data_IF_782673085358
#
_entry.id   IF_782673085358
#
_cell.length_a   1.000
_cell.length_b   1.000
_cell.length_c   1.000
_cell.angle_alpha   90.00
_cell.angle_beta   90.00
_cell.angle_gamma   90.00
#
_symmetry.space_group_name_H-M   'P 1'
#
loop_
_entity.id
_entity.type
_entity.pdbx_description
1 polymer ?
#
# COMPACT_ATOMS: atom_id res chain seq x y z
N UNK A 1 -1.86 1.41 53.11
CA UNK A 1 -2.14 0.14 52.61
C UNK A 1 -3.61 0.31 51.63
N UNK A 2 -4.94 1.27 52.38
CA UNK A 2 -5.85 0.68 51.51
C UNK A 2 -6.04 1.60 50.01
N UNK A 3 -4.94 3.21 50.29
CA UNK A 3 -5.08 3.47 48.74
C UNK A 3 -4.21 2.18 47.82
N UNK A 4 -3.26 1.49 48.60
CA UNK A 4 -2.66 0.16 46.97
C UNK A 4 -3.43 -0.26 46.97
N UNK A 5 -4.53 -1.16 47.73
CA UNK A 5 -5.57 -2.00 47.73
C UNK A 5 -6.56 -1.74 46.40
N UNK A 6 -6.83 -0.63 46.50
CA UNK A 6 -7.50 0.06 45.67
C UNK A 6 -6.83 0.10 44.15
N UNK A 7 -5.76 0.94 43.92
CA UNK A 7 -5.35 0.95 43.05
C UNK A 7 -4.73 -0.53 42.28
N UNK A 8 -4.58 -1.73 42.98
CA UNK A 8 -4.65 -2.42 42.94
C UNK A 8 -5.77 -3.39 42.11
N UNK A 9 -6.96 -3.07 43.13
CA UNK A 9 -8.44 -4.06 42.48
C UNK A 9 -8.53 -3.02 41.18
N UNK A 10 -8.29 -1.76 40.86
CA UNK A 10 -8.62 -1.05 39.49
C UNK A 10 -7.36 -1.22 38.38
N UNK A 11 -5.85 -2.29 39.27
CA UNK A 11 -5.28 -2.51 37.77
C UNK A 11 -5.78 -4.18 37.22
N UNK A 12 -6.10 -4.56 38.32
CA UNK A 12 -7.44 -6.60 37.91
C UNK A 12 -8.12 -6.31 36.74
N UNK A 13 -9.22 -5.16 37.41
CA UNK A 13 -10.31 -4.73 36.67
C UNK A 13 -9.94 -4.66 35.19
N UNK A 14 -9.21 -3.50 35.18
CA UNK A 14 -8.80 -3.03 33.80
C UNK A 14 -7.93 -4.48 33.23
N UNK A 15 -6.66 -5.20 34.02
CA UNK A 15 -6.12 -6.58 33.01
C UNK A 15 -7.49 -7.71 33.17
N UNK A 16 -8.45 -7.55 33.79
CA UNK A 16 -9.60 -8.62 33.55
C UNK A 16 -10.53 -8.12 32.16
N UNK A 17 -10.71 -7.10 31.94
CA UNK A 17 -11.45 -6.12 30.68
C UNK A 17 -10.38 -6.25 29.86
N UNK A 18 -9.00 -6.14 29.48
CA UNK A 18 -8.45 -6.38 28.34
C UNK A 18 -8.18 -7.41 27.65
N UNK A 19 -8.12 -8.76 29.06
CA UNK A 19 -8.20 -9.93 29.04
C UNK A 19 -9.49 -10.90 27.97
N UNK A 20 -10.71 -10.42 28.47
CA UNK A 20 -11.85 -10.27 28.28
C UNK A 20 -12.32 -10.12 26.57
N UNK A 21 -11.78 -8.79 26.28
CA UNK A 21 -11.43 -8.52 25.06
C UNK A 21 -10.38 -9.46 24.07
N UNK A 22 -9.69 -9.44 24.44
CA UNK A 22 -8.59 -10.15 24.03
C UNK A 22 -8.40 -11.77 23.52
N UNK A 23 -9.47 -12.45 24.41
CA UNK A 23 -10.08 -13.37 24.02
C UNK A 23 -11.07 -13.79 23.55
N UNK A 24 -11.32 -12.35 22.67
CA UNK A 24 -13.22 -12.38 21.85
C UNK A 24 -12.74 -11.59 20.78
N UNK A 25 -11.82 -12.14 19.80
CA UNK A 25 -11.76 -11.32 18.75
C UNK A 25 -13.36 -11.55 18.01
N UNK A 26 -14.06 -10.65 17.04
CA UNK A 26 -14.41 -11.02 16.18
C UNK A 26 -13.89 -11.85 14.70
N UNK A 27 -15.02 -12.64 14.50
CA UNK A 27 -14.64 -13.42 14.03
C UNK A 27 -15.65 -13.63 12.62
N UNK A 28 -15.08 -14.52 11.09
CA UNK A 28 -16.19 -14.40 10.15
C UNK A 28 -17.25 -15.18 10.25
N UNK A 29 -18.04 -15.35 9.90
CA UNK A 29 -19.50 -16.20 9.73
C UNK A 29 -19.93 -16.67 8.93
N UNK A 30 -19.54 -15.50 7.88
CA UNK A 30 -19.82 -16.03 6.16
C UNK A 30 -18.43 -16.65 5.89
N UNK A 31 -18.91 -18.00 4.80
CA UNK A 31 -17.64 -18.36 3.94
C UNK A 31 -17.23 -17.37 3.44
N UNK A 32 -15.56 -17.53 2.93
CA UNK A 32 -15.01 -16.61 2.04
C UNK A 32 -15.48 -16.29 0.58
N UNK A 33 -16.00 -17.58 -0.09
CA UNK A 33 -16.70 -17.53 -1.08
C UNK A 33 -18.16 -16.83 -1.24
N UNK A 34 -18.85 -16.81 0.22
CA UNK A 34 -19.82 -15.89 0.17
C UNK A 34 -19.24 -14.36 0.00
N UNK A 35 -18.70 -14.10 0.56
CA UNK A 35 -18.21 -12.52 0.51
C UNK A 35 -17.50 -12.25 -0.22
N UNK A 36 -17.25 -13.42 -1.79
CA UNK A 36 -16.51 -12.78 -2.38
C UNK A 36 -17.22 -12.69 -4.07
N UNK A 37 -16.75 -11.61 -4.79
CA UNK A 37 -17.76 -11.70 -5.94
C UNK A 37 -18.59 -10.44 -6.83
N UNK A 38 -18.84 -10.44 -7.67
CA UNK A 38 -19.77 -9.45 -8.17
C UNK A 38 -20.53 -8.83 -7.36
N UNK A 39 -21.19 -9.58 -6.51
CA UNK A 39 -22.08 -9.42 -5.32
C UNK A 39 -22.30 -9.93 -4.26
N UNK A 40 -21.03 -9.50 -3.69
CA UNK A 40 -20.70 -10.19 -2.40
C UNK A 40 -22.14 -9.94 -1.22
N UNK A 41 -22.12 -11.47 -0.54
CA UNK A 41 -23.00 -11.58 0.58
C UNK A 41 -22.54 -10.78 1.91
N UNK A 42 -23.21 -9.41 1.99
CA UNK A 42 -22.93 -8.93 2.89
C UNK A 42 -23.10 -9.25 4.75
N UNK A 43 -22.56 -9.53 5.73
CA UNK A 43 -22.62 -9.52 7.25
C UNK A 43 -23.30 -8.18 7.85
N UNK A 44 -23.78 -8.23 9.23
CA UNK A 44 -24.71 -6.82 10.04
C UNK A 44 -23.28 -6.44 10.16
N UNK A 45 -23.02 -5.04 10.10
CA UNK A 45 -21.78 -3.88 10.26
C UNK A 45 -21.84 -4.27 12.27
N UNK A 46 -20.44 -4.49 12.52
CA UNK A 46 -20.15 -5.20 13.48
C UNK A 46 -18.91 -4.07 14.08
N UNK A 47 -19.53 -3.13 14.65
CA UNK A 47 -18.74 -1.66 14.95
C UNK A 47 -17.03 -2.25 16.10
N UNK A 48 -16.29 -2.19 15.89
CA UNK A 48 -15.66 -2.14 16.94
C UNK A 48 -14.65 -1.44 17.23
N UNK A 49 -14.26 -1.18 18.66
CA UNK A 49 -13.95 -0.25 19.20
C UNK A 49 -11.83 -1.03 19.68
N UNK A 50 -11.50 -1.73 19.70
CA UNK A 50 -10.09 -2.49 19.23
C UNK A 50 -10.40 -3.20 18.48
N UNK A 51 -9.53 -2.89 17.35
CA UNK A 51 -9.43 -4.05 16.03
C UNK A 51 -9.01 -5.18 16.22
N UNK A 52 -9.85 -6.07 15.63
CA UNK A 52 -9.39 -7.68 15.44
C UNK A 52 -8.06 -7.63 14.13
N UNK A 53 -7.18 -7.84 14.52
CA UNK A 53 -5.87 -8.10 13.69
C UNK A 53 -5.31 -9.49 14.01
N UNK A 54 -5.55 -10.30 12.42
CA UNK A 54 -4.84 -11.67 12.63
C UNK A 54 -3.67 -11.68 11.44
N UNK A 55 -2.04 -11.16 11.56
CA UNK A 55 -0.91 -10.80 11.20
C UNK A 55 -0.76 -12.36 10.63
N UNK A 56 -0.77 -12.67 9.03
CA UNK A 56 -0.01 -14.13 8.98
C UNK A 56 1.64 -13.39 9.10
N UNK A 57 1.92 -14.61 10.38
CA UNK A 57 3.85 -14.68 9.92
C UNK A 57 4.11 -14.93 9.08
N UNK A 58 5.01 -14.12 8.13
CA UNK A 58 6.11 -14.59 7.32
C UNK A 58 7.00 -15.62 7.47
N UNK A 59 6.93 -16.77 7.03
CA UNK A 59 8.18 -17.28 7.46
C UNK A 59 9.25 -17.68 6.89
N UNK A 60 9.12 -16.67 5.17
CA UNK A 60 10.15 -17.64 3.90
C UNK A 60 9.92 -18.84 3.60
N UNK A 61 10.57 -19.08 2.38
CA UNK A 61 10.79 -19.85 1.69
C UNK A 61 11.86 -20.79 2.60
N UNK A 62 11.85 -21.74 3.15
CA UNK A 62 12.70 -22.89 3.57
C UNK A 62 13.79 -23.99 2.37
N UNK A 63 15.05 -24.02 1.84
CA UNK A 63 15.47 -24.55 0.88
C UNK A 63 15.10 -24.01 -0.09
N UNK A 64 14.45 -24.86 -0.80
CA UNK A 64 14.08 -25.48 -2.23
C UNK A 64 12.13 -25.26 -2.07
N UNK A 65 11.43 -24.49 -0.96
CA UNK A 65 10.50 -25.38 -0.63
C UNK A 65 10.06 -23.84 -1.63
N UNK A 66 8.85 -23.95 -2.74
CA UNK A 66 8.34 -22.98 -2.96
C UNK A 66 6.83 -23.33 -3.42
N UNK A 67 5.53 -22.01 -3.72
CA UNK A 67 3.98 -22.48 -3.40
C UNK A 67 3.69 -23.02 -4.47
N UNK A 68 2.98 -24.20 -4.29
CA UNK A 68 2.35 -24.74 -5.29
C UNK A 68 1.80 -23.67 -6.41
N UNK A 69 1.80 -23.53 -7.76
CA UNK A 69 1.70 -23.11 -8.61
C UNK A 69 0.02 -23.77 -8.97
N UNK A 70 -1.01 -22.82 -9.91
CA UNK A 70 -1.96 -23.59 -10.50
C UNK A 70 -1.58 -24.37 -11.94
N UNK A 71 -2.39 -25.12 -12.46
CA UNK A 71 -2.00 -26.10 -13.04
C UNK A 71 -1.77 -25.26 -14.69
N UNK A 72 -0.26 -26.08 -15.36
CA UNK A 72 -0.20 -24.90 -16.22
C UNK A 72 1.17 -24.49 -15.93
N UNK A 73 1.45 -23.37 -14.82
CA UNK A 73 2.27 -22.80 -14.00
C UNK A 73 3.13 -22.69 -13.65
N UNK A 74 4.70 -22.06 -13.48
CA UNK A 74 5.33 -22.47 -12.52
C UNK A 74 6.21 -21.09 -11.72
N UNK A 75 6.20 -21.98 -10.26
CA UNK A 75 7.02 -20.84 -9.37
C UNK A 75 8.47 -20.75 -9.16
N UNK A 76 8.95 -19.43 -9.12
CA UNK A 76 10.22 -19.65 -9.14
C UNK A 76 10.74 -18.57 -8.50
N UNK A 77 12.08 -18.48 -7.55
CA UNK A 77 12.47 -16.98 -7.04
C UNK A 77 13.32 -16.34 -7.23
N UNK A 78 12.75 -15.71 -8.44
CA UNK A 78 13.27 -14.23 -9.09
C UNK A 78 14.41 -14.01 -8.62
N UNK A 79 14.39 -13.70 -7.45
CA UNK A 79 15.27 -13.00 -6.47
C UNK A 79 15.09 -13.15 -4.97
N UNK A 80 16.54 -13.40 -3.98
CA UNK A 80 16.34 -13.15 -2.14
C UNK A 80 16.32 -12.30 -1.99
N UNK A 81 16.80 -12.01 -0.18
CA UNK A 81 17.52 -11.52 0.50
C UNK A 81 17.18 -10.23 -0.35
N UNK A 82 15.91 -9.20 -0.47
CA UNK A 82 16.11 -7.99 -0.54
C UNK A 82 14.76 -7.57 1.23
N UNK A 83 15.48 -5.90 1.54
CA UNK A 83 14.57 -5.56 1.92
C UNK A 83 13.28 -4.53 1.86
N UNK A 84 12.33 -5.54 2.54
CA UNK A 84 10.88 -5.00 2.83
C UNK A 84 10.53 -4.88 1.03
N UNK A 85 10.86 -5.53 0.66
CA UNK A 85 10.58 -5.42 -0.83
C UNK A 85 8.92 -4.91 -1.26
N UNK A 86 8.44 -4.29 -1.35
CA UNK A 86 7.10 -3.59 -1.41
C UNK A 86 6.60 -3.37 -2.99
N UNK A 87 6.85 -2.96 -4.02
CA UNK A 87 6.77 -2.92 -5.47
C UNK A 87 7.20 -2.96 -6.43
N UNK A 88 6.93 -3.86 -7.79
CA UNK A 88 7.83 -3.99 -9.13
C UNK A 88 7.45 -3.58 -10.20
N UNK A 89 8.31 -3.42 -10.56
CA UNK A 89 8.31 -2.17 -11.97
C UNK A 89 9.20 -2.86 -13.13
N UNK A 90 8.30 -3.82 -14.30
CA UNK A 90 9.12 -4.15 -15.23
C UNK A 90 9.15 -3.57 -16.53
N UNK A 91 10.72 -2.94 -16.99
CA UNK A 91 11.27 -2.20 -17.89
C UNK A 91 10.99 -2.95 -19.22
N UNK A 92 10.81 -1.88 -20.48
CA UNK A 92 10.62 -2.20 -21.50
C UNK A 92 11.92 -3.26 -21.91
N UNK A 93 13.19 -3.57 -21.88
CA UNK A 93 14.09 -4.59 -21.81
C UNK A 93 13.82 -5.69 -20.83
N UNK A 94 13.24 -5.64 -20.32
CA UNK A 94 13.25 -6.71 -19.25
C UNK A 94 13.64 -6.89 -18.03
N UNK A 95 14.49 -5.93 -17.86
CA UNK A 95 14.84 -5.60 -16.00
C UNK A 95 13.36 -5.22 -15.49
N UNK A 96 13.87 -5.82 -14.54
CA UNK A 96 12.89 -5.46 -12.73
C UNK A 96 13.58 -4.15 -11.84
N UNK A 97 13.30 -3.25 -11.74
CA UNK A 97 13.05 -2.37 -10.65
C UNK A 97 11.72 -2.96 -9.30
N UNK A 98 12.64 -3.13 -8.13
CA UNK A 98 12.34 -3.44 -6.79
C UNK A 98 12.05 -2.28 -6.00
N UNK A 99 10.86 -1.34 -5.33
CA UNK A 99 11.08 -0.71 -4.31
C UNK A 99 11.00 -1.57 -3.09
N UNK A 100 12.52 -1.27 -2.53
CA UNK A 100 12.67 -1.82 -1.16
C UNK A 100 12.48 -0.84 -0.27
N UNK A 101 11.23 -0.62 0.82
CA UNK A 101 11.05 0.36 1.27
C UNK A 101 9.74 0.19 2.26
N UNK A 102 9.65 0.83 3.63
CA UNK A 102 9.00 1.05 4.22
C UNK A 102 8.07 1.92 5.22
N UNK A 103 7.58 2.14 5.73
CA UNK A 103 6.39 3.61 6.08
C UNK A 103 7.43 4.78 6.89
N UNK A 104 6.94 6.43 6.41
CA UNK A 104 7.81 6.96 6.93
C UNK A 104 7.64 7.10 8.47
N UNK A 105 8.48 7.63 9.38
CA UNK A 105 8.60 7.75 10.65
C UNK A 105 7.67 8.14 11.09
N UNK A 106 6.68 7.95 12.00
CA UNK A 106 5.22 8.50 12.70
C UNK A 106 5.65 9.52 13.42
N UNK A 107 5.20 10.25 13.46
CA UNK A 107 5.20 11.10 14.32
C UNK A 107 3.90 10.62 15.40
N UNK A 108 3.89 10.40 16.74
CA UNK A 108 3.31 10.27 18.39
C UNK A 108 3.84 9.18 18.83
N UNK A 109 3.09 9.35 19.78
CA UNK A 109 3.70 8.61 21.67
C UNK A 109 2.27 7.86 22.15
N UNK A 110 2.22 6.35 22.57
CA UNK A 110 1.09 6.76 23.52
C UNK A 110 1.31 4.65 23.14
N UNK A 111 0.07 4.03 23.35
CA UNK A 111 0.46 2.62 24.06
C UNK A 111 -0.54 1.57 22.62
N UNK A 112 -1.45 2.76 22.09
CA UNK A 112 -1.81 2.01 20.55
C UNK A 112 -0.14 2.64 19.82
N UNK A 113 0.18 3.67 19.58
CA UNK A 113 2.06 3.66 18.71
C UNK A 113 2.48 2.54 18.96
N UNK A 114 2.89 1.53 20.45
CA UNK A 114 4.01 0.82 20.73
C UNK A 114 3.19 -0.24 20.48
N UNK A 115 1.54 -0.84 20.53
CA UNK A 115 1.06 -2.20 19.97
C UNK A 115 1.24 -1.91 18.31
N UNK A 116 1.33 -1.24 17.45
CA UNK A 116 1.30 -1.03 16.04
C UNK A 116 2.51 -1.14 15.91
N UNK A 117 3.63 -0.62 16.88
CA UNK A 117 5.31 -0.90 16.31
C UNK A 117 5.01 -2.79 16.63
N UNK A 118 4.50 -3.26 17.48
CA UNK A 118 5.05 -4.74 17.75
C UNK A 118 4.26 -5.34 16.67
N UNK A 119 3.29 -4.61 16.57
CA UNK A 119 2.41 -5.80 15.28
C UNK A 119 3.29 -5.80 13.70
N UNK A 120 3.68 -4.35 13.57
CA UNK A 120 4.31 -3.97 12.62
C UNK A 120 5.55 -4.69 12.33
N UNK A 121 6.21 -5.16 13.54
CA UNK A 121 7.70 -5.57 13.73
C UNK A 121 7.53 -7.18 13.32
N UNK A 122 6.46 -7.62 13.48
CA UNK A 122 5.74 -9.08 13.82
C UNK A 122 5.67 -8.93 11.93
N UNK A 123 5.45 -8.29 10.98
CA UNK A 123 5.38 -7.92 9.65
C UNK A 123 6.51 -7.19 8.91
N UNK A 124 7.31 -7.78 9.86
CA UNK A 124 8.64 -7.23 8.94
C UNK A 124 8.81 -5.52 8.54
N UNK A 125 7.92 -4.96 8.95
CA UNK A 125 7.89 -3.40 8.75
C UNK A 125 8.01 -2.37 10.01
N UNK A 126 8.92 -2.88 10.41
CA UNK A 126 9.39 -2.57 12.49
C UNK A 126 10.61 -1.44 12.09
N UNK A 127 11.10 -1.47 10.72
CA UNK A 127 12.29 -0.87 10.88
C UNK A 127 12.31 0.08 9.95
N UNK A 128 13.20 1.31 10.20
CA UNK A 128 13.57 2.70 8.81
C UNK A 128 13.66 1.76 7.59
N UNK A 129 12.63 2.49 6.74
CA UNK A 129 13.05 2.33 5.29
C UNK A 129 14.28 2.27 4.79
N UNK A 130 14.35 1.58 3.57
CA UNK A 130 15.20 1.19 2.80
C UNK A 130 15.81 2.61 2.25
N UNK A 131 14.91 3.06 1.41
CA UNK A 131 14.56 3.95 0.74
C UNK A 131 15.14 3.79 -0.73
N UNK A 132 15.16 2.20 -1.53
CA UNK A 132 16.22 1.89 -2.27
C UNK A 132 15.44 1.47 -3.09
N UNK A 133 15.88 1.91 -4.76
CA UNK A 133 14.87 1.24 -5.94
C UNK A 133 16.47 0.12 -6.57
N UNK A 134 16.16 -1.19 -6.56
CA UNK A 134 17.40 -2.11 -7.30
C UNK A 134 16.69 -2.65 -8.35
N UNK A 135 17.28 -2.61 -9.12
CA UNK A 135 17.64 -3.20 -10.42
C UNK A 135 17.87 -4.87 -10.73
N UNK A 136 16.89 -5.39 -10.78
CA UNK A 136 17.23 -7.08 -11.55
C UNK A 136 17.24 -7.15 -12.49
N UNK A 137 18.10 -8.24 -12.99
CA UNK A 137 18.12 -8.56 -14.46
C UNK A 137 18.44 -10.27 -14.41
N UNK A 138 17.82 -10.62 -15.50
CA UNK A 138 17.51 -12.14 -16.11
C UNK A 138 18.09 -11.86 -17.19
N UNK A 139 19.42 -12.45 -17.48
CA UNK A 139 20.41 -12.63 -18.05
C UNK A 139 20.52 -13.63 -19.47
N UNK A 140 19.76 -15.13 -18.61
CA UNK A 140 19.33 -15.61 -19.94
C UNK A 140 17.82 -16.49 -19.67
N UNK A 141 16.61 -15.68 -19.22
CA UNK A 141 15.58 -15.65 -19.15
C UNK A 141 14.95 -17.19 -18.67
N UNK A 142 15.60 -17.21 -17.56
CA UNK A 142 15.38 -19.21 -16.92
C UNK A 142 14.43 -18.60 -15.74
N UNK A 143 14.09 -17.03 -15.58
CA UNK A 143 13.37 -16.36 -14.28
C UNK A 143 13.88 -16.31 -13.37
N UNK A 144 15.32 -16.38 -12.83
CA UNK A 144 16.17 -16.08 -11.92
C UNK A 144 16.87 -15.17 -12.37
N UNK A 145 17.04 -13.38 -11.64
CA UNK A 145 18.01 -12.57 -11.93
C UNK A 145 19.75 -12.99 -11.25
N UNK A 146 20.19 -13.26 -12.37
CA UNK A 146 21.79 -13.34 -12.44
C UNK A 146 22.78 -11.67 -12.12
N UNK A 147 21.47 -10.48 -12.39
CA UNK A 147 22.48 -9.36 -11.84
C UNK A 147 21.58 -8.73 -10.86
N UNK A 148 22.12 -7.87 -9.82
CA UNK A 148 21.20 -7.20 -8.83
C UNK A 148 22.57 -5.60 -9.22
N UNK A 149 21.25 -4.69 -9.12
CA UNK A 149 22.18 -3.22 -8.13
C UNK A 149 21.24 -2.84 -7.40
N UNK A 150 22.09 -1.24 -6.97
CA UNK A 150 21.04 -0.24 -6.22
C UNK A 150 21.21 0.64 -7.71
N UNK A 151 19.88 0.95 -8.19
CA UNK A 151 18.97 1.89 -9.25
C UNK A 151 19.72 3.39 -8.36
N UNK A 152 18.78 3.42 -7.32
CA UNK A 152 18.73 4.76 -6.90
C UNK A 152 18.75 4.76 -5.45
N UNK A 153 19.20 5.58 -4.61
CA UNK A 153 18.65 5.10 -3.22
C UNK A 153 18.78 6.58 -2.32
N UNK A 154 18.56 6.68 -1.12
CA UNK A 154 18.23 7.90 -0.33
C UNK A 154 18.79 9.29 -0.47
N UNK A 155 20.50 9.22 -1.20
CA UNK A 155 20.98 10.15 -1.67
C UNK A 155 20.37 10.69 -2.74
N UNK A 156 19.81 10.00 -3.59
CA UNK A 156 18.89 10.28 -5.05
C UNK A 156 17.76 11.06 -4.70
N UNK A 157 17.29 11.37 -3.37
CA UNK A 157 16.25 11.89 -3.26
C UNK A 157 14.55 11.25 -2.55
N UNK A 158 15.30 9.45 -2.70
CA UNK A 158 14.02 8.73 -2.70
C UNK A 158 13.90 9.28 -0.97
N UNK A 159 12.43 8.75 -0.49
CA UNK A 159 11.57 8.73 0.49
C UNK A 159 10.89 8.03 0.88
N UNK A 160 10.24 7.10 1.13
CA UNK A 160 9.62 6.06 1.06
C UNK A 160 8.76 5.55 -0.14
N UNK A 161 9.64 5.09 -1.26
CA UNK A 161 9.02 5.25 -2.14
C UNK A 161 8.53 3.36 -2.45
N UNK A 162 7.43 3.90 -4.06
CA UNK A 162 6.60 3.09 -3.75
C UNK A 162 6.32 2.81 -5.34
N UNK A 163 5.21 3.36 -5.86
CA UNK A 163 5.39 3.36 -7.63
C UNK A 163 6.52 3.79 -8.25
N UNK A 164 6.73 3.08 -9.62
CA UNK A 164 7.33 3.47 -10.42
C UNK A 164 7.10 3.53 -11.99
N UNK A 165 7.12 4.24 -12.77
CA UNK A 165 6.57 4.53 -13.98
C UNK A 165 7.79 5.35 -15.18
N UNK A 166 7.77 4.65 -16.04
CA UNK A 166 8.72 5.00 -17.38
C UNK A 166 7.64 5.62 -18.31
N UNK A 167 8.46 6.91 -18.48
CA UNK A 167 7.73 7.92 -19.78
C UNK A 167 8.62 8.78 -20.15
N UNK A 168 8.94 8.37 -21.68
CA UNK A 168 10.05 8.86 -22.66
C UNK A 168 11.24 8.00 -21.93
N UNK A 169 12.38 9.26 -21.58
CA UNK A 169 13.70 9.03 -20.50
C UNK A 169 13.60 9.35 -19.79
N UNK A 170 12.09 9.44 -18.78
CA UNK A 170 12.19 9.70 -17.38
C UNK A 170 11.39 8.68 -16.83
N UNK A 171 12.00 8.08 -15.87
CA UNK A 171 12.08 6.94 -14.67
C UNK A 171 11.20 7.60 -13.40
N UNK A 172 10.11 7.99 -13.14
CA UNK A 172 8.63 8.24 -12.49
C UNK A 172 9.29 7.41 -10.97
N UNK A 173 9.10 8.02 -10.04
CA UNK A 173 9.14 7.46 -8.75
C UNK A 173 8.35 8.33 -7.82
N UNK A 174 7.13 7.25 -7.07
CA UNK A 174 6.22 8.10 -6.17
C UNK A 174 6.56 7.91 -4.55
N UNK A 175 7.47 8.62 -4.52
CA UNK A 175 7.56 8.94 -2.51
C UNK A 175 6.55 9.46 -1.77
N UNK A 176 6.43 8.81 -0.75
CA UNK A 176 5.19 9.17 -0.23
C UNK A 176 4.75 10.67 0.07
N UNK A 177 5.52 11.43 -0.23
CA UNK A 177 5.50 13.01 -0.24
C UNK A 177 5.72 13.61 -1.93
N UNK A 178 5.98 12.99 -2.52
CA UNK A 178 6.17 13.74 -3.69
C UNK A 178 6.16 12.69 -5.00
N UNK A 179 5.37 13.23 -5.90
CA UNK A 179 6.33 12.60 -7.51
C UNK A 179 7.45 13.31 -7.80
N UNK A 180 8.65 12.68 -8.45
CA UNK A 180 9.65 13.09 -8.77
C UNK A 180 10.13 12.00 -9.69
N UNK A 181 11.48 12.18 -10.25
CA UNK A 181 11.60 11.84 -11.71
C UNK A 181 13.14 11.94 -11.41
N UNK A 182 13.71 10.80 -12.62
CA UNK A 182 14.72 11.17 -12.95
C UNK A 182 14.99 10.66 -14.64
N UNK A 183 16.80 11.39 -15.41
CA UNK A 183 16.89 10.61 -16.36
C UNK A 183 17.24 9.30 -16.40
N UNK A 184 16.77 8.76 -17.55
CA UNK A 184 17.02 7.33 -17.31
C UNK A 184 16.53 6.56 -18.70
N UNK A 185 17.19 5.63 -18.89
CA UNK A 185 17.29 5.21 -20.45
C UNK A 185 17.48 3.58 -20.05
N UNK A 186 16.56 2.47 -20.41
CA UNK A 186 16.85 1.31 -19.89
C UNK A 186 18.29 0.42 -20.64
N UNK A 187 19.01 -0.36 -19.83
CA UNK A 187 19.85 -0.89 -19.68
C UNK A 187 20.65 -0.26 -18.54
N UNK A 188 20.82 1.33 -18.38
CA UNK A 188 21.73 1.78 -17.50
C UNK A 188 21.48 1.00 -15.82
N UNK A 189 22.12 0.54 -14.94
CA UNK A 189 22.50 -0.11 -13.93
C UNK A 189 22.23 1.02 -12.42
N UNK A 190 22.71 1.80 -12.71
CA UNK A 190 22.87 3.34 -11.87
C UNK A 190 22.48 4.46 -12.38
N UNK A 191 21.60 5.11 -11.22
CA UNK A 191 21.13 6.92 -12.06
C UNK A 191 21.97 7.54 -10.52
N UNK A 192 23.02 8.93 -11.44
CA UNK A 192 23.77 9.38 -10.46
C UNK A 192 23.15 11.20 -10.49
N UNK A 193 22.28 10.98 -11.32
CA UNK A 193 21.48 12.41 -11.10
C UNK A 193 20.29 12.49 -9.54
N UNK A 194 20.09 13.82 -9.23
CA UNK A 194 19.40 14.12 -7.84
C UNK A 194 18.16 14.28 -8.47
N UNK A 195 17.32 14.03 -7.60
CA UNK A 195 15.56 13.51 -7.82
C UNK A 195 15.07 15.37 -8.39
N UNK A 196 14.24 15.24 -9.51
CA UNK A 196 13.78 16.22 -10.33
C UNK A 196 12.51 15.84 -9.49
N UNK A 197 12.11 17.00 -8.54
CA UNK A 197 10.22 17.24 -8.50
C UNK A 197 9.46 17.57 -9.04
N UNK A 198 8.42 16.92 -9.67
CA UNK A 198 7.42 16.91 -9.76
C UNK A 198 6.35 17.82 -9.57
N UNK A 199 5.58 16.68 -8.23
CA UNK A 199 4.70 17.89 -7.42
C UNK A 199 4.61 17.06 -6.53
N UNK A 200 4.03 18.10 -5.38
CA UNK A 200 3.84 17.67 -3.86
C UNK A 200 3.03 16.99 -3.44
N UNK A 201 2.59 15.47 -2.81
CA UNK A 201 1.63 14.83 -2.63
C UNK A 201 1.51 15.03 -1.01
N UNK A 202 0.43 14.52 -0.40
CA UNK A 202 0.31 14.74 1.23
C UNK A 202 1.06 13.31 1.69
N UNK A 203 2.29 13.46 2.52
CA UNK A 203 2.89 13.02 2.88
C UNK A 203 2.32 12.20 3.79
N UNK A 204 2.46 10.53 4.56
CA UNK A 204 2.60 10.23 5.80
C UNK A 204 0.90 9.87 5.75
N UNK A 205 0.54 9.71 6.99
CA UNK A 205 -1.26 9.06 7.48
C UNK A 205 -0.96 7.55 7.40
N UNK A 206 -1.74 6.78 7.56
CA UNK A 206 -2.29 5.91 7.70
C UNK A 206 -1.83 5.20 6.21
N UNK A 207 -2.76 5.58 5.36
CA UNK A 207 -2.15 5.42 4.21
C UNK A 207 -0.55 6.22 3.15
N UNK A 208 0.43 5.47 3.33
CA UNK A 208 1.93 6.20 2.97
C UNK A 208 2.25 6.05 1.64
N UNK A 209 1.54 4.99 1.09
CA UNK A 209 2.37 4.27 -0.43
C UNK A 209 1.48 5.43 -1.49
N UNK A 210 2.08 5.21 -2.72
CA UNK A 210 1.74 6.19 -3.66
C UNK A 210 2.05 4.72 -4.52
N UNK A 211 1.32 5.03 -6.01
CA UNK A 211 1.69 4.32 -6.81
C UNK A 211 1.41 5.09 -8.13
N UNK A 212 2.01 4.86 -9.27
CA UNK A 212 1.83 5.50 -10.43
C UNK A 212 1.91 5.05 -12.11
N UNK A 213 1.30 5.49 -12.60
CA UNK A 213 0.99 4.50 -14.51
C UNK A 213 0.64 5.21 -14.80
N UNK A 214 1.54 5.33 -16.08
CA UNK A 214 1.08 5.66 -17.52
C UNK A 214 0.05 6.33 -17.89
N UNK A 215 -0.43 7.46 -18.00
CA UNK A 215 -2.05 7.33 -18.69
C UNK A 215 -1.76 6.83 -20.28
N UNK A 216 -3.01 6.33 -20.71
CA UNK A 216 -2.71 6.17 -21.88
C UNK A 216 -2.78 7.20 -23.12
N UNK A 217 -2.79 8.54 -22.82
CA UNK A 217 -2.46 9.40 -23.62
C UNK A 217 -1.01 9.38 -23.84
N UNK A 218 -0.17 8.71 -23.23
CA UNK A 218 1.42 8.74 -23.03
C UNK A 218 2.19 10.47 -22.67
N UNK A 219 1.59 10.68 -21.64
CA UNK A 219 1.97 11.79 -21.62
C UNK A 219 1.90 12.69 -19.83
N UNK A 220 0.68 12.00 -19.31
CA UNK A 220 0.28 12.37 -18.18
C UNK A 220 0.45 11.15 -17.45
N UNK A 221 0.49 10.76 -16.18
CA UNK A 221 0.41 10.11 -15.00
C UNK A 221 -0.75 10.12 -14.32
N UNK A 222 -1.00 8.54 -14.03
CA UNK A 222 -1.69 8.48 -12.73
C UNK A 222 -1.40 8.21 -11.62
N UNK A 223 -1.31 8.83 -10.44
CA UNK A 223 -0.70 8.83 -9.33
C UNK A 223 -2.27 8.57 -7.53
N UNK A 224 -1.56 7.19 -7.20
CA UNK A 224 -2.59 7.02 -6.42
C UNK A 224 -2.50 7.73 -5.04
N UNK A 225 -3.06 7.90 -3.84
CA UNK A 225 -3.25 8.59 -2.72
C UNK A 225 -4.24 8.07 -1.60
N UNK A 226 -3.74 7.28 -1.02
CA UNK A 226 -4.98 7.22 0.52
C UNK A 226 -4.91 8.08 0.86
N UNK A 227 -6.48 7.54 1.57
CA UNK A 227 -6.35 8.33 3.04
C UNK A 227 -5.50 8.44 4.36
N UNK A 228 -5.41 9.49 5.18
CA UNK A 228 -4.53 10.03 6.28
C UNK A 228 -5.08 8.91 7.60
N UNK A 229 -6.69 8.58 7.18
CA UNK A 229 -7.10 7.99 8.28
C UNK A 229 -7.96 6.90 7.83
N UNK A 230 -9.28 6.15 8.79
CA UNK A 230 -9.69 5.33 8.37
C UNK A 230 -11.20 5.29 8.00
N UNK A 231 -11.87 6.60 8.81
CA UNK A 231 -13.15 6.96 7.96
C UNK A 231 -13.06 8.40 8.14
N UNK A 232 -11.55 9.38 8.04
CA UNK A 232 -11.91 10.75 7.99
C UNK A 232 -12.13 10.96 9.68
N UNK A 233 -11.60 10.47 10.31
CA UNK A 233 -12.34 10.92 12.25
C UNK A 233 -10.83 11.73 12.27
N UNK A 234 -10.14 12.31 11.49
CA UNK A 234 -9.16 13.31 12.31
C UNK A 234 -9.46 14.19 11.16
N UNK A 235 -11.00 14.55 10.51
CA UNK A 235 -11.02 15.64 9.97
C UNK A 235 -11.46 15.57 8.45
N UNK A 236 -11.67 16.13 7.61
CA UNK A 236 -11.87 16.44 6.02
C UNK A 236 -10.34 17.09 5.79
N UNK A 237 -9.97 18.33 6.54
CA UNK A 237 -9.05 18.95 5.87
C UNK A 237 -7.37 17.80 6.20
N UNK A 238 -7.45 17.12 6.70
CA UNK A 238 -6.27 16.15 6.57
C UNK A 238 -6.25 15.30 5.51
N UNK A 239 -7.55 15.43 4.80
CA UNK A 239 -7.86 14.38 3.80
C UNK A 239 -8.07 14.94 2.45
N UNK A 240 -7.53 16.56 2.69
CA UNK A 240 -7.09 17.00 0.71
C UNK A 240 -6.71 16.47 0.44
N UNK A 241 -6.85 16.37 -0.88
CA UNK A 241 -6.12 15.70 -1.90
C UNK A 241 -5.76 14.06 -1.42
N UNK A 242 -6.45 13.54 -0.66
CA UNK A 242 -6.10 12.05 -0.24
C UNK A 242 -7.52 11.27 -1.04
N UNK A 243 -7.78 9.74 -1.01
CA UNK A 243 -8.84 8.95 -1.08
C UNK A 243 -8.78 9.32 -2.48
N UNK A 244 -7.87 9.39 -3.33
CA UNK A 244 -7.93 10.09 -4.82
C UNK A 244 -6.99 8.84 -5.43
N UNK A 245 -7.36 9.30 -7.28
CA UNK A 245 -6.52 9.05 -8.18
C UNK A 245 -6.54 10.23 -8.75
N UNK A 246 -4.80 10.89 -8.68
CA UNK A 246 -4.69 12.23 -9.07
C UNK A 246 -4.30 11.72 -10.87
N UNK A 247 -4.78 12.53 -11.60
CA UNK A 247 -3.67 12.76 -12.82
C UNK A 247 -2.91 14.09 -13.10
N UNK A 248 -1.53 13.85 -13.04
CA UNK A 248 -0.29 14.53 -13.38
C UNK A 248 0.55 14.71 -14.40
N UNK A 249 0.23 15.85 -15.01
CA UNK A 249 1.52 16.61 -16.03
C UNK A 249 2.44 17.01 -15.67
N UNK A 250 3.08 16.13 -15.62
CA UNK A 250 5.04 16.38 -15.25
C UNK A 250 5.66 17.49 -15.92
N UNK A 251 5.20 18.01 -17.19
CA UNK A 251 5.84 19.27 -18.06
C UNK A 251 5.66 20.62 -16.96
N UNK A 252 4.14 20.45 -17.02
CA UNK A 252 3.50 21.90 -16.77
C UNK A 252 4.06 21.80 -14.55
N UNK A 253 4.20 20.50 -14.04
CA UNK A 253 3.92 20.18 -12.81
C UNK A 253 2.96 20.51 -11.94
N UNK A 254 2.12 19.97 -12.53
CA UNK A 254 0.57 20.27 -11.68
C UNK A 254 -0.23 19.13 -12.06
N UNK A 255 -1.50 18.99 -11.01
CA UNK A 255 -2.08 18.15 -10.87
C UNK A 255 -3.84 18.45 -11.28
N UNK A 256 -4.74 17.48 -11.14
CA UNK A 256 -5.90 17.73 -11.21
C UNK A 256 -6.35 15.84 -10.43
N UNK A 257 -7.52 16.49 -9.58
CA UNK A 257 -8.32 15.09 -9.07
C UNK A 257 -8.89 14.20 -9.89
N UNK A 258 -8.56 13.14 -11.00
CA UNK A 258 -9.18 12.20 -11.62
C UNK A 258 -10.65 11.42 -10.92
N UNK A 259 -10.19 10.72 -9.52
CA UNK A 259 -11.38 10.96 -8.82
C UNK A 259 -11.08 10.61 -8.03
N UNK A 260 -12.21 10.49 -6.83
CA UNK A 260 -12.22 10.67 -5.21
C UNK A 260 -13.01 9.63 -4.51
N UNK A 261 -12.94 9.50 -3.45
CA UNK A 261 -13.60 8.41 -2.36
C UNK A 261 -12.87 6.75 -2.57
N UNK A 262 -12.01 7.00 -2.76
CA UNK A 262 -11.15 5.51 -3.30
C UNK A 262 -10.42 5.85 -1.91
N UNK A 263 -10.90 5.04 -0.77
CA UNK A 263 -10.25 4.81 0.69
C UNK A 263 -8.60 4.76 0.25
N UNK A 264 -8.38 3.63 0.17
CA UNK A 264 -6.66 3.52 -0.51
C UNK A 264 -6.32 2.44 -1.54
N UNK A 265 -6.44 3.23 -2.99
CA UNK A 265 -6.65 2.87 -4.09
C UNK A 265 -4.60 2.18 -4.12
N UNK A 266 -4.23 1.41 -3.95
CA UNK A 266 -2.94 0.87 -3.88
C UNK A 266 -2.65 0.69 -4.84
N UNK A 267 -3.14 -0.77 -6.00
CA UNK A 267 -2.69 -1.19 -7.06
C UNK A 267 -3.66 -0.55 -8.19
N UNK A 268 -3.38 -0.26 -9.28
CA UNK A 268 -3.84 0.55 -10.51
C UNK A 268 -3.31 -0.13 -12.11
N UNK A 269 -3.89 -0.51 -12.82
CA UNK A 269 -3.67 -1.01 -14.10
C UNK A 269 -4.72 -0.47 -15.08
N UNK A 270 -4.35 -0.40 -16.48
CA UNK A 270 -5.04 -0.16 -17.67
C UNK A 270 -5.45 -1.48 -18.27
N UNK A 271 -6.75 -1.58 -18.80
CA UNK A 271 -7.29 -2.60 -19.39
C UNK A 271 -6.54 -2.75 -20.49
N UNK A 272 -5.62 -3.72 -21.06
CA UNK A 272 -4.96 -3.97 -22.87
C UNK A 272 -5.84 -3.65 -23.57
N UNK A 273 -7.34 -3.60 -23.18
CA UNK A 273 -8.17 -4.04 -24.74
C UNK A 273 -8.72 -2.44 -24.71
N UNK A 274 -9.17 -2.32 -23.50
CA UNK A 274 -9.85 -0.83 -23.68
C UNK A 274 -9.38 0.47 -23.05
N UNK A 275 -8.09 0.15 -22.64
CA UNK A 275 -7.27 1.69 -21.64
C UNK A 275 -7.84 2.21 -20.87
N UNK A 276 -8.89 1.75 -20.21
CA UNK A 276 -9.54 1.51 -19.37
C UNK A 276 -8.80 2.03 -17.88
N UNK A 277 -9.08 2.67 -17.10
CA UNK A 277 -8.48 2.30 -15.77
C UNK A 277 -9.24 1.85 -14.75
N UNK A 278 -8.00 0.67 -14.25
CA UNK A 278 -9.03 -0.11 -12.90
C UNK A 278 -8.21 -0.24 -12.08
N UNK A 279 -8.91 -0.27 -10.49
CA UNK A 279 -7.94 -0.04 -9.04
C UNK A 279 -8.44 -0.89 -7.93
N UNK A 280 -7.50 -1.66 -7.27
CA UNK A 280 -8.27 -2.33 -6.17
C UNK A 280 -7.96 -1.35 -5.04
N UNK A 281 -8.76 -1.29 -4.11
CA UNK A 281 -9.19 -0.57 -2.59
C UNK A 281 -9.57 -1.13 -1.83
N UNK A 282 -8.39 -0.85 -0.86
CA UNK A 282 -8.08 -1.32 0.77
C UNK A 282 -9.77 -0.83 1.21
N UNK A 283 -10.67 -1.35 1.86
CA UNK A 283 -11.77 -0.40 2.61
C UNK A 283 -11.47 -0.16 3.89
N UNK A 284 -12.22 0.47 4.60
CA UNK A 284 -12.61 1.01 5.84
C UNK A 284 -12.00 -0.42 6.97
N UNK A 285 -11.50 -0.24 7.81
CA UNK A 285 -11.53 -0.73 9.01
C UNK A 285 -12.58 -1.12 10.02
N UNK A 286 -12.84 -2.21 10.92
CA UNK A 286 -13.26 -2.04 12.62
C UNK A 286 -14.96 -2.68 12.02
N UNK A 287 -15.60 -2.62 10.92
CA UNK A 287 -16.86 -3.42 11.16
C UNK A 287 -17.12 -4.96 10.80
N UNK A 288 -16.03 -5.67 11.08
CA UNK A 288 -16.47 -7.23 11.31
C UNK A 288 -15.79 -7.74 10.43
N UNK A 289 -15.58 -9.22 10.63
CA UNK A 289 -14.88 -9.75 9.57
C UNK A 289 -15.71 -10.16 8.32
N UNK A 290 -16.67 -9.62 8.27
CA UNK A 290 -17.69 -10.08 6.96
C UNK A 290 -17.69 -9.18 6.52
N UNK A 291 -17.81 -7.45 6.11
CA UNK A 291 -17.48 -6.34 5.63
C UNK A 291 -16.71 -5.14 6.34
N UNK A 292 -16.76 -4.57 5.98
CA UNK A 292 -16.88 -4.27 4.03
C UNK A 292 -15.79 -4.94 3.09
N UNK A 293 -16.54 -5.52 1.80
CA UNK A 293 -15.25 -6.47 1.46
C UNK A 293 -13.89 -4.91 0.80
N UNK A 294 -12.89 -5.02 0.40
CA UNK A 294 -12.27 -5.14 -0.46
C UNK A 294 -12.79 -5.07 -1.84
N UNK A 295 -12.80 -3.60 -3.27
CA UNK A 295 -13.05 -4.26 -4.66
C UNK A 295 -11.97 -3.58 -5.14
N UNK A 296 -12.56 -4.74 -6.25
CA UNK A 296 -11.82 -4.35 -7.44
C UNK A 296 -13.14 -3.26 -8.44
N UNK A 297 -12.59 -2.25 -9.34
CA UNK A 297 -13.39 -1.36 -9.96
C UNK A 297 -12.70 -0.33 -11.26
N UNK A 298 -13.67 -0.34 -11.91
CA UNK A 298 -13.32 0.66 -13.42
C UNK A 298 -12.92 2.21 -12.81
N UNK A 299 -12.16 2.79 -12.84
CA UNK A 299 -11.79 4.27 -12.58
C UNK A 299 -12.26 4.95 -13.33
N UNK A 300 -13.36 6.12 -13.31
CA UNK A 300 -13.64 7.06 -14.43
C UNK A 300 -13.79 8.04 -13.67
N UNK A 301 -13.12 9.19 -14.78
CA UNK A 301 -12.91 10.72 -14.67
C UNK A 301 -14.04 11.77 -14.35
N UNK A 302 -13.98 12.32 -12.75
CA UNK A 302 -14.67 12.97 -12.32
C UNK A 302 -15.81 11.64 -11.12
N UNK A 303 -15.16 10.65 -10.84
CA UNK A 303 -16.44 10.02 -10.55
C UNK A 303 -15.99 10.03 -8.46
N UNK A 304 -17.00 9.79 -7.87
CA UNK A 304 -16.89 9.50 -6.47
C UNK A 304 -17.20 8.18 -6.23
N UNK A 305 -16.19 7.32 -5.56
CA UNK A 305 -16.21 6.37 -4.96
C UNK A 305 -16.91 5.47 -3.36
N UNK A 306 -17.47 6.62 -2.64
CA UNK A 306 -18.36 6.74 -1.55
C UNK A 306 -17.47 7.50 -0.43
N UNK A 307 -16.20 6.47 -0.14
CA UNK A 307 -15.45 7.06 1.31
C UNK A 307 -15.38 8.66 0.98
N UNK A 308 -15.29 9.01 2.73
CA UNK A 308 -15.72 8.25 3.76
C UNK A 308 -17.07 8.35 3.90
N UNK A 309 -18.24 8.56 3.27
CA UNK A 309 -19.70 8.47 3.62
C UNK A 309 -20.11 7.53 3.43
N UNK A 310 -19.90 6.61 2.59
CA UNK A 310 -20.32 5.37 1.64
C UNK A 310 -19.19 4.27 1.66
N UNK A 311 -19.42 2.92 1.77
CA UNK A 311 -18.99 1.68 1.80
C UNK A 311 -20.03 0.78 0.48
N UNK A 312 -18.94 -0.25 0.05
CA UNK A 312 -19.78 -0.95 -0.68
C UNK A 312 -20.98 -1.63 0.03
N UNK A 313 -22.37 -1.59 -0.95
CA UNK A 313 -23.61 -2.62 -0.12
C UNK A 313 -24.56 -1.26 -0.28
N UNK A 314 -24.29 0.17 -0.10
CA UNK A 314 -25.21 1.40 -0.15
C UNK A 314 -25.66 1.87 1.77
N UNK A 315 -25.29 1.04 2.32
CA UNK A 315 -25.46 1.43 3.62
C UNK A 315 -24.28 2.20 4.82
N UNK A 316 -25.14 3.49 4.77
CA UNK A 316 -24.91 4.35 5.03
C UNK A 316 -24.30 5.36 4.63
#
# INVERSE_FOLDING_TARGET
>A
MRKFLIVLGIVVVFVGIAAFWATRPDRAKLDEIAVTGRVPQLGDARAQTIPTVNVAKAVGWQGDAKPTAAAGLQVNAFARDLDHPRWLYRLPNGDVLVAESNSPPREGGGITAWAMKILMGRAGAGVPSANRITLLRDVNGDGVAEARSVLLSADNGLDSPFGMALLGDWLYVANHNALIRFPFKPGETKITAQAEKVVDLPGGGNHWTRDVIVHPNGKSLFVSVGSASNIAEKGMDVEKNRATILEVDPDSKTFRIHSAGLRNPVGMALNPGTQRLWTVVNERDMLGSDMPPDYLTQVDFGSFYGWPWHYWGGDE
#
